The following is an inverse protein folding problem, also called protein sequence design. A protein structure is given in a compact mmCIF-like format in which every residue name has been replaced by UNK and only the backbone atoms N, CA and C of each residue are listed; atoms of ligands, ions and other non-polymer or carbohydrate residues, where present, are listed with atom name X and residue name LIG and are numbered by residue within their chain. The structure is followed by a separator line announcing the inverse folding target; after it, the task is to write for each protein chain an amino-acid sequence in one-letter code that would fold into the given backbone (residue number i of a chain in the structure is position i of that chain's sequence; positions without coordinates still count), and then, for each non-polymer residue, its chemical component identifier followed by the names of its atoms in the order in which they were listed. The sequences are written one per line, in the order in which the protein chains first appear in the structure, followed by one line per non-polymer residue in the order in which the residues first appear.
data_IF_626814296539
#
_entry.id   IF_626814296539
#
_cell.length_a   1.000
_cell.length_b   1.000
_cell.length_c   1.000
_cell.angle_alpha   90.00
_cell.angle_beta   90.00
_cell.angle_gamma   90.00
#
_symmetry.space_group_name_H-M   'P 1'
#
loop_
_entity.id
_entity.type
_entity.pdbx_description
1 polymer ?
#
# COMPACT_ATOMS: atom_id res chain seq x y z
N UNK A 1 -6.02 10.49 -2.31
CA UNK A 1 -4.84 9.57 -1.67
C UNK A 1 -4.53 9.16 -2.44
N UNK A 2 -3.43 8.88 -3.22
CA UNK A 2 -2.76 8.28 -4.31
C UNK A 2 -1.52 6.72 -4.02
N UNK A 3 -2.26 5.86 -2.92
CA UNK A 3 -1.78 4.74 -2.44
C UNK A 3 -1.25 4.00 -3.64
N UNK A 4 -2.13 3.56 -4.49
CA UNK A 4 -2.21 2.59 -5.45
C UNK A 4 -1.22 3.10 -6.12
N UNK A 5 -0.83 3.92 -6.76
CA UNK A 5 0.39 4.39 -7.83
C UNK A 5 1.55 4.60 -6.85
N UNK A 6 1.76 4.82 -5.45
CA UNK A 6 3.12 4.37 -4.53
C UNK A 6 3.11 3.00 -4.51
N UNK A 7 2.20 2.40 -4.34
CA UNK A 7 2.36 0.99 -4.65
C UNK A 7 2.77 0.27 -5.78
N UNK A 8 2.46 0.82 -7.01
CA UNK A 8 2.80 0.47 -8.27
C UNK A 8 4.07 1.13 -8.37
N UNK A 9 4.31 1.81 -8.33
CA UNK A 9 6.00 2.52 -8.28
C UNK A 9 6.85 1.86 -7.74
N UNK A 10 6.52 1.27 -5.73
CA UNK A 10 7.49 0.53 -5.69
C UNK A 10 7.78 -0.85 -5.94
N UNK A 11 6.46 -1.44 -6.36
CA UNK A 11 6.76 -2.39 -7.13
C UNK A 11 7.55 -2.83 -8.73
N UNK A 12 7.25 -1.21 -9.17
CA UNK A 12 8.36 -1.12 -10.62
C UNK A 12 9.76 -0.68 -10.15
N UNK A 13 9.84 -0.55 -9.06
CA UNK A 13 11.39 -0.15 -8.38
C UNK A 13 12.18 -1.08 -8.24
N UNK A 14 10.98 -2.28 -7.44
CA UNK A 14 12.05 -3.79 -6.98
C UNK A 14 11.87 -4.14 -8.81
N UNK A 15 11.64 -4.39 -9.24
CA UNK A 15 11.67 -4.82 -10.59
C UNK A 15 12.80 -4.44 -11.24
N UNK A 16 13.10 -2.93 -11.13
CA UNK A 16 14.22 -2.36 -12.07
C UNK A 16 15.29 -2.62 -11.54
N UNK A 17 15.45 -2.63 -10.07
CA UNK A 17 16.50 -2.76 -9.21
C UNK A 17 17.11 -4.00 -9.11
N UNK A 18 15.87 -4.83 -9.38
CA UNK A 18 16.32 -6.11 -8.93
C UNK A 18 16.31 -6.94 -7.12
N UNK A 19 15.92 -6.10 -6.67
CA UNK A 19 16.65 -5.77 -5.09
C UNK A 19 14.77 -5.54 -4.28
N UNK A 20 15.15 -6.10 -2.62
CA UNK A 20 13.81 -6.52 -2.35
C UNK A 20 13.62 -5.04 -1.70
N UNK A 21 12.22 -4.22 -2.43
CA UNK A 21 11.90 -3.04 -1.52
C UNK A 21 10.36 -3.07 -0.52
N UNK A 22 10.45 -2.54 0.30
CA UNK A 22 9.66 -2.18 1.07
C UNK A 22 8.92 -0.82 1.33
N UNK A 23 7.32 -1.08 1.27
CA UNK A 23 6.66 -0.20 1.33
C UNK A 23 6.16 -0.34 2.85
N UNK A 24 6.38 0.88 3.33
CA UNK A 24 6.11 1.46 5.13
C UNK A 24 4.62 2.35 5.59
N UNK A 25 4.28 1.45 5.64
CA UNK A 25 2.86 2.35 6.02
C UNK A 25 2.27 2.34 7.81
N UNK A 26 2.87 3.78 7.96
CA UNK A 26 2.54 4.94 9.04
C UNK A 26 0.89 5.19 9.37
N UNK A 27 0.94 5.68 10.53
CA UNK A 27 -0.38 6.48 11.06
C UNK A 27 -0.47 7.88 9.66
N UNK A 28 0.68 8.58 9.63
CA UNK A 28 0.45 10.22 8.76
C UNK A 28 0.78 9.96 7.47
N UNK A 29 1.77 8.78 7.30
CA UNK A 29 2.98 8.61 5.73
C UNK A 29 2.87 7.11 5.55
N UNK A 30 3.18 6.91 3.93
CA UNK A 30 3.52 5.46 3.79
C UNK A 30 4.65 6.08 3.12
N UNK A 31 5.92 5.39 2.69
CA UNK A 31 7.05 5.92 1.93
C UNK A 31 7.63 4.43 1.53
N UNK A 32 8.30 4.11 0.79
CA UNK A 32 9.24 3.60 0.28
C UNK A 32 10.87 3.85 0.13
N UNK A 33 11.34 4.62 1.29
CA UNK A 33 12.63 5.10 1.29
C UNK A 33 12.97 6.15 0.18
N UNK A 34 12.47 6.03 -1.27
CA UNK A 34 12.59 6.79 -2.48
C UNK A 34 11.72 8.49 -2.10
N UNK A 35 10.46 7.59 -2.23
CA UNK A 35 9.19 8.73 -2.41
C UNK A 35 8.05 8.13 -0.93
N UNK A 36 7.50 9.82 -0.84
CA UNK A 36 6.21 9.65 0.10
C UNK A 36 5.13 9.89 0.71
N UNK A 37 4.63 9.47 1.14
CA UNK A 37 2.82 9.95 0.70
C UNK A 37 2.28 10.43 1.63
N UNK A 38 2.29 11.81 1.92
CA UNK A 38 1.32 11.78 3.41
C UNK A 38 -0.12 11.54 3.34
N UNK A 39 -0.60 10.48 4.57
CA UNK A 39 -2.01 10.52 4.75
C UNK A 39 -3.00 11.99 4.93
N UNK A 40 -3.66 12.10 4.07
CA UNK A 40 -4.49 13.39 4.41
C UNK A 40 -5.51 13.32 6.08
N UNK A 41 -5.50 14.29 6.37
CA UNK A 41 -6.58 14.27 8.05
C UNK A 41 -8.06 13.98 6.97
N UNK A 42 -8.71 13.19 8.18
CA UNK A 42 -9.47 12.63 7.94
C UNK A 42 -9.72 11.49 7.49
N UNK A 43 -8.40 10.62 6.52
CA UNK A 43 -8.40 9.61 6.83
C UNK A 43 -7.28 8.89 7.72
N UNK A 44 -7.91 7.56 8.33
CA UNK A 44 -7.32 6.70 9.21
C UNK A 44 -6.86 5.33 8.33
N UNK A 45 -5.50 4.99 8.95
CA UNK A 45 -4.70 3.61 8.45
C UNK A 45 -5.18 2.50 9.65
N UNK A 46 -5.38 1.43 9.38
CA UNK A 46 -6.21 1.00 10.50
C UNK A 46 -5.00 0.53 11.45
N UNK A 47 -4.16 0.00 10.57
CA UNK A 47 -2.83 -0.50 11.46
C UNK A 47 -1.51 -0.06 11.11
N UNK A 48 -0.24 0.04 11.46
CA UNK A 48 0.77 0.36 10.60
C UNK A 48 1.54 -1.04 10.49
N UNK A 49 1.79 -1.01 9.13
CA UNK A 49 2.62 -2.18 8.21
C UNK A 49 3.49 -2.09 7.54
N UNK A 50 3.92 -2.96 6.83
CA UNK A 50 4.76 -2.98 5.81
C UNK A 50 4.89 -3.53 4.80
N UNK A 51 4.90 -3.54 3.40
CA UNK A 51 4.62 -4.41 2.49
C UNK A 51 6.05 -4.66 1.90
N UNK A 52 5.85 -6.01 1.49
CA UNK A 52 7.59 -6.33 0.61
C UNK A 52 7.79 -6.83 -0.47
N UNK A 53 8.18 -5.96 -1.54
CA UNK A 53 8.29 -6.52 -2.37
C UNK A 53 9.66 -7.38 -3.12
N UNK A 54 9.53 -8.62 -3.30
CA UNK A 54 10.65 -8.84 -3.80
C UNK A 54 11.32 -8.68 -5.04
N UNK A 55 12.52 -9.31 -5.69
CA UNK A 55 12.95 -8.75 -6.48
C UNK A 55 12.60 -9.11 -8.08
N UNK A 56 11.26 -9.74 -7.80
CA UNK A 56 10.65 -10.09 -9.26
C UNK A 56 9.53 -9.11 -8.82
N UNK A 57 9.01 -8.40 -8.37
CA UNK A 57 7.86 -7.32 -8.12
C UNK A 57 6.81 -7.98 -7.21
N UNK A 58 7.08 -9.47 -6.75
CA UNK A 58 5.68 -9.93 -5.74
C UNK A 58 5.80 -9.52 -4.30
N UNK A 59 4.52 -9.40 -4.28
CA UNK A 59 4.47 -9.16 -2.86
C UNK A 59 4.11 -10.58 -2.15
N UNK A 60 4.97 -10.44 -0.63
CA UNK A 60 5.36 -11.82 -0.15
C UNK A 60 4.51 -11.25 1.27
N UNK A 61 3.94 -10.84 1.66
CA UNK A 61 3.97 -9.86 3.21
C UNK A 61 2.43 -9.82 3.71
N UNK A 62 1.82 -9.16 2.90
CA UNK A 62 0.20 -8.60 3.16
C UNK A 62 -0.47 -9.06 2.36
N UNK A 63 -1.68 -9.07 2.84
CA UNK A 63 -3.10 -9.09 1.62
C UNK A 63 -4.12 -8.39 2.28
N UNK A 64 -3.83 -7.56 2.94
CA UNK A 64 -5.20 -5.88 2.77
C UNK A 64 -4.75 -4.76 3.20
N UNK A 65 -4.70 -3.65 3.04
CA UNK A 65 -4.34 -2.37 3.38
C UNK A 65 -5.79 -1.66 3.85
N UNK A 66 -6.34 -1.25 4.81
CA UNK A 66 -7.90 -0.43 4.86
C UNK A 66 -7.14 0.50 5.78
N UNK A 67 -8.00 1.67 4.86
CA UNK A 67 -8.12 3.01 5.00
C UNK A 67 -9.53 3.82 5.42
N UNK A 68 -9.81 4.28 6.34
CA UNK A 68 -11.25 4.85 6.76
C UNK A 68 -11.26 6.19 6.73
N UNK A 69 -12.62 6.67 6.54
CA UNK A 69 -13.11 8.29 7.08
C UNK A 69 -14.08 8.06 7.80
N UNK A 70 -14.67 9.00 8.02
CA UNK A 70 -16.02 9.17 8.78
C UNK A 70 -16.99 8.56 7.75
N UNK A 71 -17.31 8.31 6.83
CA UNK A 71 -18.38 7.63 6.14
C UNK A 71 -18.14 6.72 4.86
N UNK A 72 -16.80 6.22 4.76
CA UNK A 72 -16.11 4.79 4.27
C UNK A 72 -15.32 4.56 4.60
N UNK A 73 -15.35 2.93 4.77
CA UNK A 73 -14.23 1.88 4.12
C UNK A 73 -13.87 2.25 2.96
N UNK A 74 -12.27 1.99 2.95
CA UNK A 74 -11.60 1.84 1.63
C UNK A 74 -10.41 1.06 1.78
N UNK A 75 -10.65 -0.22 1.51
CA UNK A 75 -9.48 -1.94 1.69
C UNK A 75 -9.01 -1.81 0.11
N UNK A 76 -7.63 -2.30 -0.15
CA UNK A 76 -6.51 -2.60 -1.07
C UNK A 76 -6.59 -4.30 -0.92
N UNK A 77 -6.99 -4.82 -1.47
CA UNK A 77 -6.74 -6.28 -1.86
C UNK A 77 -5.69 -6.33 -2.81
N UNK A 78 -4.94 -7.12 -2.16
CA UNK A 78 -2.98 -7.31 -2.49
C UNK A 78 -2.72 -8.55 -2.37
N UNK A 79 -2.75 -9.02 -3.74
CA UNK A 79 -2.28 -10.51 -4.31
C UNK A 79 -0.91 -11.22 -3.80
N UNK A 80 -0.82 -12.01 -3.32
CA UNK A 80 0.75 -12.57 -3.19
C UNK A 80 1.09 -13.18 -4.17
N UNK A 81 2.04 -12.96 -4.68
CA UNK A 81 2.55 -13.44 -5.78
C UNK A 81 3.31 -12.61 -6.46
N UNK A 82 2.14 -11.96 -7.23
CA UNK A 82 1.99 -11.49 -8.73
C UNK A 82 2.06 -10.05 -8.30
N UNK A 83 1.61 -9.35 -6.71
CA UNK A 83 1.29 -7.95 -6.99
C UNK A 83 0.56 -7.05 -7.81
N UNK A 84 -0.36 -7.81 -8.24
CA UNK A 84 -1.54 -6.87 -8.38
C UNK A 84 -2.91 -6.85 -7.41
N UNK A 85 -3.29 -5.61 -7.10
CA UNK A 85 -4.12 -4.89 -6.32
C UNK A 85 -5.20 -4.48 -6.60
N UNK A 86 -6.55 -4.37 -5.83
CA UNK A 86 -7.95 -4.49 -6.46
C UNK A 86 -8.48 -3.29 -5.33
N UNK A 87 -9.12 -2.17 -5.51
CA UNK A 87 -9.42 -1.33 -4.43
C UNK A 87 -11.18 -1.34 -5.05
N UNK A 88 -11.44 -1.74 -3.07
CA UNK A 88 -12.81 -1.89 -2.82
C UNK A 88 -13.32 -0.77 -1.85
N UNK A 89 -14.58 -0.43 -2.08
CA UNK A 89 -15.12 0.75 -1.53
C UNK A 89 -16.15 0.70 -0.76
N UNK A 90 -16.46 0.83 0.85
CA UNK A 90 -17.79 0.43 0.80
C UNK A 90 -18.39 1.35 2.05
N UNK A 91 -19.27 1.78 2.23
CA UNK A 91 -20.20 2.56 2.87
C UNK A 91 -20.14 2.11 4.53
N UNK A 92 -19.76 2.86 5.17
CA UNK A 92 -19.61 2.62 6.47
C UNK A 92 -21.15 3.19 7.14
N UNK A 93 -21.40 2.37 7.70
CA UNK A 93 -22.97 1.80 8.35
C UNK A 93 -22.86 3.14 9.99
#
# INVERSE_FOLDING_TARGET
MEFEELYRETQKRSLASQQKMNLILEETSIGNGYQKLAIPKGIQLQSNQSITFDKAGGNSSLASVRFQTRKEVVRYQLYLGNGKIKRIQEAKN
#
